data_IF_608950613816
#
_entry.id   IF_608950613816
#
_cell.length_a   1.000
_cell.length_b   1.000
_cell.length_c   1.000
_cell.angle_alpha   90.00
_cell.angle_beta   90.00
_cell.angle_gamma   90.00
#
_symmetry.space_group_name_H-M   'P 1'
#
loop_
_entity.id
_entity.type
_entity.pdbx_description
1 polymer ?
#
# COMPACT_ATOMS: atom_id res chain seq x y z
N UNK A 1 49.74 30.47 -40.43
CA UNK A 1 50.11 28.93 -40.26
C UNK A 1 48.70 29.27 -39.14
N UNK A 2 48.21 28.22 -39.59
CA UNK A 2 46.22 27.81 -39.12
C UNK A 2 46.42 27.56 -37.37
N UNK A 3 45.47 28.16 -36.84
CA UNK A 3 44.55 27.60 -36.19
C UNK A 3 42.91 27.97 -35.30
N UNK A 4 42.12 27.24 -35.60
CA UNK A 4 40.52 27.68 -35.35
C UNK A 4 40.41 27.41 -34.33
N UNK A 5 39.26 28.26 -33.52
CA UNK A 5 38.10 27.72 -32.94
C UNK A 5 38.32 27.48 -31.20
N UNK A 6 37.56 27.93 -30.90
CA UNK A 6 36.61 27.61 -29.59
C UNK A 6 35.31 28.90 -29.17
N UNK A 7 34.54 28.99 -29.31
CA UNK A 7 33.47 29.49 -28.69
C UNK A 7 33.10 28.72 -27.12
N UNK A 8 32.59 29.42 -26.40
CA UNK A 8 32.12 28.62 -25.31
C UNK A 8 31.21 28.71 -25.15
N UNK A 9 30.06 27.62 -25.35
CA UNK A 9 28.70 27.23 -25.14
C UNK A 9 28.58 27.21 -23.73
N UNK A 10 27.35 27.63 -22.76
CA UNK A 10 27.23 27.21 -21.71
C UNK A 10 26.38 25.97 -21.87
N UNK A 11 26.90 25.21 -20.90
CA UNK A 11 26.37 23.45 -20.28
C UNK A 11 25.39 23.81 -20.00
N UNK A 12 24.28 22.87 -20.46
CA UNK A 12 22.59 22.26 -20.14
C UNK A 12 23.11 22.04 -19.07
N UNK A 13 22.28 21.90 -17.66
CA UNK A 13 21.99 21.47 -16.53
C UNK A 13 20.74 20.85 -16.90
N UNK A 14 21.13 19.20 -17.83
CA UNK A 14 20.04 18.47 -17.95
C UNK A 14 20.79 17.14 -17.74
N UNK A 15 20.44 16.66 -16.43
CA UNK A 15 20.39 14.59 -16.66
C UNK A 15 21.16 14.74 -15.47
N UNK A 16 20.27 14.24 -14.14
CA UNK A 16 19.73 13.80 -13.21
C UNK A 16 18.22 13.02 -12.74
N UNK A 17 17.21 13.82 -13.28
CA UNK A 17 16.36 12.61 -12.52
C UNK A 17 15.43 12.21 -13.36
N UNK A 18 16.12 10.88 -15.01
CA UNK A 18 15.68 10.07 -15.33
C UNK A 18 16.01 8.89 -15.05
N UNK A 19 16.28 8.29 -13.42
CA UNK A 19 16.67 6.79 -13.23
C UNK A 19 16.63 6.09 -12.21
N UNK A 20 15.18 7.18 -11.67
CA UNK A 20 14.83 6.31 -10.16
C UNK A 20 13.56 6.14 -10.37
N UNK A 21 13.21 4.98 -11.55
CA UNK A 21 11.48 4.73 -11.88
C UNK A 21 12.18 3.35 -12.63
N UNK A 22 12.88 2.49 -12.52
CA UNK A 22 13.06 1.15 -12.57
C UNK A 22 13.58 0.35 -11.59
N UNK A 23 12.72 -0.09 -10.31
CA UNK A 23 12.99 -0.96 -9.83
C UNK A 23 12.11 -1.79 -8.76
N UNK A 24 10.75 -1.63 -9.12
CA UNK A 24 9.67 -2.05 -8.49
C UNK A 24 8.60 -3.01 -8.73
N UNK A 25 8.98 -4.02 -10.09
CA UNK A 25 7.93 -4.98 -10.22
C UNK A 25 8.89 -5.84 -11.16
N UNK A 26 8.89 -6.74 -11.10
CA UNK A 26 9.32 -8.35 -11.86
C UNK A 26 8.56 -8.33 -13.27
N UNK A 27 9.60 -8.16 -14.21
CA UNK A 27 8.98 -7.93 -15.36
C UNK A 27 8.31 -9.45 -15.75
N UNK A 28 7.66 -9.53 -15.97
CA UNK A 28 6.86 -11.23 -16.49
C UNK A 28 6.80 -10.46 -17.96
N UNK A 29 7.48 -11.00 -18.97
CA UNK A 29 7.19 -10.62 -20.59
C UNK A 29 5.99 -11.08 -20.98
N UNK A 30 5.04 -10.78 -20.94
CA UNK A 30 3.66 -10.89 -21.80
C UNK A 30 3.03 -9.77 -22.34
N UNK A 31 3.02 -9.51 -23.92
CA UNK A 31 2.52 -8.61 -24.66
C UNK A 31 0.68 -9.25 -24.37
N UNK A 32 0.06 -8.54 -23.78
CA UNK A 32 -1.56 -8.54 -24.19
C UNK A 32 -1.95 -7.55 -23.20
N UNK A 33 -3.01 -6.62 -23.61
CA UNK A 33 -3.94 -5.72 -22.95
C UNK A 33 -4.00 -5.99 -21.53
N UNK A 34 -3.97 -4.41 -20.90
CA UNK A 34 -4.27 -4.65 -19.35
C UNK A 34 -5.81 -4.74 -19.01
N UNK A 35 -6.35 -5.72 -19.34
CA UNK A 35 -7.64 -5.93 -18.77
C UNK A 35 -7.27 -6.42 -17.24
N UNK A 36 -8.05 -5.41 -16.28
CA UNK A 36 -7.86 -5.79 -14.97
C UNK A 36 -8.80 -7.23 -15.07
N UNK A 37 -7.56 -7.83 -14.32
CA UNK A 37 -7.75 -9.43 -14.11
C UNK A 37 -8.93 -9.59 -12.86
N UNK A 38 -10.20 -9.88 -13.35
CA UNK A 38 -10.94 -9.98 -12.08
C UNK A 38 -10.49 -10.50 -10.40
N UNK A 39 -10.72 -9.91 -9.49
CA UNK A 39 -9.82 -10.42 -8.13
C UNK A 39 -10.81 -11.00 -7.78
N UNK A 40 -10.35 -12.64 -7.84
CA UNK A 40 -11.44 -13.62 -7.12
C UNK A 40 -11.90 -13.26 -6.08
N UNK A 41 -13.28 -13.39 -5.53
CA UNK A 41 -14.34 -13.13 -4.29
C UNK A 41 -13.06 -13.90 -3.33
N UNK A 42 -12.83 -12.70 -2.30
CA UNK A 42 -12.25 -13.23 -1.08
C UNK A 42 -12.80 -14.17 -0.11
N UNK A 43 -11.97 -15.09 -0.48
CA UNK A 43 -12.40 -16.34 0.93
C UNK A 43 -12.35 -16.26 1.80
N UNK A 44 -12.70 -16.86 2.94
CA UNK A 44 -12.90 -17.14 4.19
C UNK A 44 -11.73 -17.10 4.51
N UNK A 45 -10.82 -18.31 4.30
CA UNK A 45 -9.80 -18.40 3.86
C UNK A 45 -7.92 -18.02 3.64
N UNK A 46 -8.44 -16.83 2.93
CA UNK A 46 -7.54 -15.65 2.58
C UNK A 46 -7.62 -14.60 3.99
N UNK A 47 -8.58 -14.54 4.74
CA UNK A 47 -8.80 -13.75 5.82
C UNK A 47 -7.86 -14.12 6.89
N UNK A 48 -8.46 -15.49 7.45
CA UNK A 48 -7.49 -16.16 8.10
C UNK A 48 -6.14 -16.06 8.27
N UNK A 49 -5.83 -16.20 7.05
CA UNK A 49 -4.20 -16.24 6.73
C UNK A 49 -3.66 -14.56 6.87
N UNK A 50 -4.71 -13.78 6.75
CA UNK A 50 -4.18 -12.41 6.37
C UNK A 50 -4.02 -11.73 8.03
N UNK A 51 -4.96 -12.47 8.78
CA UNK A 51 -5.56 -11.65 10.17
C UNK A 51 -3.95 -12.60 10.94
N UNK A 52 -3.42 -13.75 11.13
CA UNK A 52 -2.43 -14.46 11.21
C UNK A 52 -0.80 -13.69 10.98
N UNK A 53 -1.18 -13.46 9.51
CA UNK A 53 0.08 -12.50 9.35
C UNK A 53 0.08 -11.09 9.43
N UNK A 54 -0.92 -10.46 9.90
CA UNK A 54 -0.80 -9.30 10.66
C UNK A 54 -0.46 -9.00 11.86
N UNK A 55 -0.53 -10.16 13.05
CA UNK A 55 -0.46 -11.16 14.14
C UNK A 55 1.42 -11.39 14.22
N UNK A 56 1.81 -11.40 13.46
CA UNK A 56 2.99 -12.00 13.03
C UNK A 56 3.75 -10.69 12.77
N UNK A 57 3.74 -9.66 12.21
CA UNK A 57 3.89 -8.57 11.42
C UNK A 57 4.28 -7.82 13.02
N UNK A 58 3.04 -7.70 14.11
CA UNK A 58 3.34 -6.89 14.93
C UNK A 58 4.09 -7.46 16.03
N UNK A 59 3.87 -8.81 16.39
CA UNK A 59 4.89 -10.05 17.22
C UNK A 59 6.54 -9.54 16.81
N UNK A 60 6.72 -9.04 15.42
CA UNK A 60 7.99 -9.24 14.83
C UNK A 60 8.11 -7.28 15.40
N UNK A 61 7.32 -6.52 15.27
CA UNK A 61 7.53 -5.02 15.58
C UNK A 61 7.68 -5.10 16.90
N UNK A 62 7.24 -5.39 17.88
CA UNK A 62 7.54 -5.64 19.12
C UNK A 62 8.67 -6.10 19.95
N UNK A 63 9.55 -6.89 19.09
CA UNK A 63 10.59 -7.09 19.31
C UNK A 63 11.38 -6.09 20.36
N UNK A 64 12.17 -6.17 21.42
CA UNK A 64 12.87 -5.06 22.33
C UNK A 64 13.69 -4.38 21.53
N UNK A 65 14.75 -4.79 20.83
CA UNK A 65 15.51 -4.13 20.30
C UNK A 65 15.23 -3.27 19.36
N UNK A 66 14.26 -3.53 18.50
CA UNK A 66 13.13 -2.66 17.64
C UNK A 66 13.20 -0.98 18.40
N UNK A 67 13.33 -1.14 19.67
CA UNK A 67 13.02 0.15 19.59
C UNK A 67 12.30 1.14 19.00
N UNK A 68 10.68 0.88 18.14
CA UNK A 68 10.09 1.47 17.68
C UNK A 68 9.58 2.63 18.36
N UNK A 69 9.75 4.08 17.80
CA UNK A 69 9.26 5.53 18.59
C UNK A 69 7.73 5.58 18.41
N UNK A 70 7.29 5.51 19.44
CA UNK A 70 5.63 6.49 19.24
C UNK A 70 5.31 7.43 18.76
N UNK A 71 5.32 7.38 17.56
CA UNK A 71 5.29 8.47 16.27
C UNK A 71 4.78 8.18 14.96
N UNK A 72 3.50 8.21 14.26
CA UNK A 72 3.30 8.64 13.08
C UNK A 72 4.46 8.48 11.73
N UNK A 73 4.39 7.18 10.98
CA UNK A 73 3.29 5.96 11.42
C UNK A 73 3.70 4.77 12.21
N UNK A 74 2.91 4.97 13.66
CA UNK A 74 3.12 3.56 14.03
C UNK A 74 2.49 2.47 13.99
N UNK A 75 3.50 1.29 13.42
CA UNK A 75 2.78 0.19 12.75
C UNK A 75 2.07 -0.60 13.79
N UNK A 76 2.79 -0.36 15.19
CA UNK A 76 1.44 -1.30 16.22
C UNK A 76 0.51 -0.45 16.49
N UNK A 77 0.10 0.44 16.24
CA UNK A 77 -1.40 0.75 16.39
C UNK A 77 -2.13 0.58 15.14
N UNK A 78 -1.36 0.47 13.73
CA UNK A 78 -2.13 1.10 12.77
C UNK A 78 -2.71 -0.59 12.64
N UNK A 79 -1.64 -1.57 12.71
CA UNK A 79 -2.10 -3.24 12.41
C UNK A 79 -3.04 -3.41 12.96
N UNK A 80 -3.06 -2.90 14.36
CA UNK A 80 -5.01 -3.67 15.41
C UNK A 80 -5.56 -2.71 15.20
N UNK A 81 -5.43 -1.49 14.86
CA UNK A 81 -6.65 -0.41 14.22
C UNK A 81 -7.58 -1.12 12.60
N UNK A 82 -6.61 -1.57 12.09
CA UNK A 82 -6.73 -1.96 10.77
C UNK A 82 -7.95 -3.35 11.18
N UNK A 83 -7.48 -3.82 11.77
CA UNK A 83 -7.92 -5.27 12.28
C UNK A 83 -9.72 -4.91 13.17
N UNK A 84 -9.21 -4.00 13.51
CA UNK A 84 -10.37 -3.25 14.52
C UNK A 84 -11.80 -2.71 13.28
N UNK A 85 -10.92 -2.33 12.67
CA UNK A 85 -12.11 -1.52 11.54
C UNK A 85 -12.44 -3.20 10.54
N UNK A 86 -11.80 -3.52 10.00
CA UNK A 86 -12.17 -5.18 9.56
C UNK A 86 -13.66 -5.27 10.21
N UNK A 87 -12.90 -6.29 11.42
CA UNK A 87 -13.52 -6.49 12.38
C UNK A 87 -15.52 -6.06 12.23
N UNK A 88 -15.34 -4.64 12.16
CA UNK A 88 -16.45 -3.80 12.27
C UNK A 88 -17.63 -4.35 11.04
N UNK A 89 -16.69 -4.04 10.13
CA UNK A 89 -17.23 -4.43 8.61
C UNK A 89 -17.73 -5.71 8.62
N UNK A 90 -16.97 -6.74 8.85
CA UNK A 90 -17.93 -8.05 9.17
C UNK A 90 -18.91 -8.36 9.83
N UNK A 91 -19.26 -7.66 10.87
CA UNK A 91 -20.37 -7.06 12.00
C UNK A 91 -21.24 -6.65 11.40
N UNK A 92 -21.27 -5.56 10.44
CA UNK A 92 -21.95 -5.10 9.57
C UNK A 92 -22.70 -5.74 8.40
N UNK A 93 -22.03 -7.07 7.76
CA UNK A 93 -22.58 -7.74 6.88
C UNK A 93 -22.56 -9.54 6.95
N UNK A 94 -22.79 -10.10 8.81
CA UNK A 94 -23.34 -10.99 9.44
C UNK A 94 -24.62 -11.46 8.37
N UNK A 95 -25.49 -10.76 8.21
CA UNK A 95 -26.50 -11.04 7.40
C UNK A 95 -26.38 -11.18 5.95
N UNK A 96 -25.55 -10.92 5.15
CA UNK A 96 -25.23 -10.60 3.75
C UNK A 96 -24.47 -10.54 3.05
N UNK A 97 -23.24 -11.90 3.92
CA UNK A 97 -22.26 -11.84 4.02
C UNK A 97 -21.43 -11.69 1.88
N UNK A 98 -22.48 -12.25 1.09
CA UNK A 98 -22.11 -12.06 -0.68
C UNK A 98 -21.76 -10.77 -0.64
N UNK A 99 -22.64 -10.03 -0.19
CA UNK A 99 -22.54 -8.19 -0.14
C UNK A 99 -21.29 -8.16 -0.07
N UNK A 100 -20.62 -8.40 0.55
CA UNK A 100 -19.27 -7.60 1.03
C UNK A 100 -18.27 -8.65 -0.02
N UNK A 101 -18.59 -9.65 -0.24
CA UNK A 101 -17.27 -11.03 -1.09
C UNK A 101 -17.30 -10.28 -2.69
N UNK A 102 -18.81 -9.89 -2.64
CA UNK A 102 -18.83 -9.20 -4.09
C UNK A 102 -18.31 -8.02 -4.22
N UNK A 103 -17.88 -7.01 -3.35
CA UNK A 103 -17.22 -6.07 -3.32
C UNK A 103 -15.64 -6.25 -3.81
N UNK A 104 -15.96 -5.09 -5.13
CA UNK A 104 -13.99 -5.30 -5.66
C UNK A 104 -13.29 -4.69 -4.95
N UNK A 105 -13.68 -3.52 -4.31
CA UNK A 105 -12.47 -3.09 -3.91
C UNK A 105 -12.25 -3.57 -1.85
N UNK A 106 -12.95 -4.07 -1.45
CA UNK A 106 -12.94 -4.84 -0.60
C UNK A 106 -11.81 -5.52 -0.62
N UNK A 107 -12.22 -6.87 -1.81
CA UNK A 107 -10.95 -8.15 -2.10
C UNK A 107 -9.85 -7.56 -2.23
N UNK A 108 -9.64 -6.24 -3.40
CA UNK A 108 -8.70 -5.71 -3.62
C UNK A 108 -7.78 -5.13 -2.39
N UNK A 109 -8.13 -4.43 -1.50
CA UNK A 109 -7.55 -3.97 -0.29
C UNK A 109 -7.06 -5.25 0.68
N UNK A 110 -8.19 -6.53 0.98
CA UNK A 110 -7.52 -7.81 1.24
C UNK A 110 -6.68 -8.17 1.00
N UNK A 111 -6.14 -8.36 -0.62
CA UNK A 111 -5.13 -9.11 -1.40
C UNK A 111 -3.99 -8.52 -0.92
N UNK A 112 -4.16 -6.75 -1.44
CA UNK A 112 -3.08 -6.19 -0.87
C UNK A 112 -2.47 -6.40 0.40
N UNK A 113 -3.44 -6.05 1.53
CA UNK A 113 -3.39 -6.47 2.71
C UNK A 113 -2.47 -7.40 2.87
N UNK A 114 -2.59 -8.87 2.91
CA UNK A 114 -1.86 -9.88 2.59
C UNK A 114 -0.71 -9.78 1.76
N UNK A 115 -0.55 -9.15 1.14
CA UNK A 115 0.96 -9.06 -0.13
C UNK A 115 1.62 -8.21 0.73
N UNK A 116 1.21 -7.05 1.31
CA UNK A 116 1.59 -6.06 2.33
C UNK A 116 2.64 -7.16 3.46
N UNK A 117 1.61 -7.50 4.68
CA UNK A 117 2.20 -8.25 5.49
C UNK A 117 3.30 -9.35 5.29
N UNK A 118 3.28 -9.87 4.02
CA UNK A 118 3.93 -11.32 3.51
C UNK A 118 5.49 -10.40 3.50
N UNK A 119 5.23 -9.25 2.74
CA UNK A 119 6.42 -8.13 2.70
C UNK A 119 7.48 -7.99 4.03
N UNK A 120 6.56 -7.51 4.88
CA UNK A 120 7.17 -7.06 5.95
C UNK A 120 7.26 -8.09 6.46
N UNK A 121 6.92 -9.28 6.95
CA UNK A 121 7.57 -10.88 6.84
C UNK A 121 9.03 -10.65 6.52
N UNK A 122 8.96 -11.19 5.00
CA UNK A 122 10.14 -11.02 4.07
C UNK A 122 11.19 -10.37 4.69
N UNK A 123 11.18 -8.74 4.89
CA UNK A 123 11.98 -7.53 5.02
C UNK A 123 12.09 -8.33 6.28
N UNK A 124 11.58 -8.85 7.68
CA UNK A 124 12.65 -9.34 8.76
C UNK A 124 13.62 -10.11 8.92
N UNK A 125 13.02 -11.15 8.21
CA UNK A 125 13.57 -12.43 7.61
C UNK A 125 14.99 -12.16 6.94
N UNK A 126 15.08 -11.50 5.77
CA UNK A 126 16.22 -10.63 5.07
C UNK A 126 17.04 -9.81 5.75
N UNK A 127 16.42 -9.12 6.61
CA UNK A 127 17.19 -8.16 7.37
C UNK A 127 18.12 -7.99 8.43
N UNK A 128 17.43 -9.37 9.06
CA UNK A 128 18.03 -10.44 10.57
C UNK A 128 18.40 -9.04 11.58
N UNK A 129 19.62 -8.82 11.86
CA UNK A 129 20.37 -7.72 12.90
C UNK A 129 19.90 -6.69 12.66
N UNK A 130 20.15 -6.35 10.45
CA UNK A 130 20.04 -5.18 10.43
C UNK A 130 18.75 -4.52 10.66
N UNK A 131 18.01 -5.33 11.08
CA UNK A 131 16.05 -4.45 11.68
C UNK A 131 16.60 -3.48 12.48
N UNK A 132 17.58 -3.54 13.57
CA UNK A 132 17.82 -3.22 14.50
C UNK A 132 18.97 -2.26 14.54
N UNK A 133 19.13 -2.21 13.80
CA UNK A 133 20.19 -0.73 13.44
C UNK A 133 19.12 -0.22 12.36
N UNK A 134 18.66 1.52 13.10
CA UNK A 134 18.23 2.18 12.95
C UNK A 134 18.57 3.33 11.58
N UNK A 135 19.82 3.44 11.19
CA UNK A 135 20.42 3.86 10.14
C UNK A 135 19.96 2.90 8.57
N UNK A 136 19.79 1.50 8.74
CA UNK A 136 19.62 0.58 8.02
C UNK A 136 18.79 0.50 6.96
N UNK A 137 18.76 0.11 5.98
CA UNK A 137 18.21 0.35 4.69
C UNK A 137 16.85 -0.63 5.04
N UNK A 138 16.63 -1.89 5.66
CA UNK A 138 15.71 -2.11 6.25
C UNK A 138 14.98 -1.71 7.46
N UNK A 139 15.43 -0.72 8.20
CA UNK A 139 15.15 0.01 8.68
C UNK A 139 14.11 1.14 8.25
N UNK A 140 14.89 1.44 7.56
CA UNK A 140 14.15 2.95 6.40
C UNK A 140 13.09 1.46 5.69
N UNK A 141 13.55 0.91 4.85
CA UNK A 141 11.74 -0.13 4.27
C UNK A 141 11.03 -0.56 5.14
N UNK A 142 11.25 -0.94 6.32
CA UNK A 142 10.20 -1.14 7.91
C UNK A 142 9.18 0.37 7.95
N UNK A 143 10.16 1.36 7.79
CA UNK A 143 9.24 2.58 7.75
C UNK A 143 8.68 3.21 6.48
N UNK A 144 8.81 3.26 5.46
CA UNK A 144 8.08 3.30 4.50
C UNK A 144 6.98 1.94 4.34
N UNK A 145 7.23 1.06 4.80
CA UNK A 145 5.86 0.21 5.01
C UNK A 145 4.70 0.90 6.13
N UNK A 146 5.31 1.14 6.73
CA UNK A 146 4.95 1.68 7.91
C UNK A 146 3.53 2.50 7.57
N UNK A 147 4.13 3.66 6.55
CA UNK A 147 3.31 4.84 5.81
C UNK A 147 2.65 3.74 4.67
N UNK A 148 2.76 2.76 4.30
CA UNK A 148 1.96 2.33 3.61
C UNK A 148 0.82 1.98 4.04
N UNK A 149 1.25 0.85 5.36
CA UNK A 149 -0.40 0.27 6.13
C UNK A 149 -1.03 1.68 6.88
N UNK A 150 -0.06 2.96 6.92
CA UNK A 150 -1.44 4.17 7.59
C UNK A 150 -2.12 4.59 6.25
N UNK A 151 -1.83 4.56 5.01
CA UNK A 151 -2.55 4.80 3.68
C UNK A 151 -3.36 3.80 3.62
N UNK A 152 -3.49 2.56 3.16
CA UNK A 152 -4.50 2.09 3.37
C UNK A 152 -5.32 1.54 4.54
N UNK A 153 -5.19 2.11 5.76
CA UNK A 153 -5.78 2.37 6.62
C UNK A 153 -7.36 3.08 6.61
N UNK A 154 -6.16 4.04 6.06
CA UNK A 154 -7.07 5.42 5.68
C UNK A 154 -8.00 5.64 4.80
N UNK A 155 -7.62 4.63 3.33
CA UNK A 155 -8.28 4.69 1.91
C UNK A 155 -9.47 3.60 2.81
N UNK A 156 -9.27 2.27 3.77
CA UNK A 156 -10.33 1.84 4.35
C UNK A 156 -11.33 2.74 5.20
N UNK A 157 -10.75 3.06 5.96
CA UNK A 157 -11.83 4.18 6.96
C UNK A 157 -12.77 4.88 5.92
N UNK A 158 -12.22 5.32 4.73
CA UNK A 158 -12.65 6.57 4.02
C UNK A 158 -13.93 5.50 3.31
N UNK A 159 -13.35 4.52 2.45
CA UNK A 159 -14.69 3.84 1.64
C UNK A 159 -15.48 2.96 2.54
N UNK A 160 -15.09 2.84 3.69
CA UNK A 160 -16.23 1.94 4.72
C UNK A 160 -16.57 2.94 6.03
N UNK A 161 -16.85 4.32 6.02
CA UNK A 161 -17.50 4.96 7.00
C UNK A 161 -18.37 4.20 7.76
N UNK A 162 -17.92 3.85 9.28
CA UNK A 162 -19.32 3.21 9.72
C UNK A 162 -19.25 1.36 9.92
N UNK A 163 -18.09 1.55 8.83
CA UNK A 163 -18.43 -0.29 8.47
C UNK A 163 -19.26 -0.49 7.53
N UNK A 164 -19.89 0.31 6.81
CA UNK A 164 -20.35 0.18 5.34
C UNK A 164 -19.71 0.59 4.53
N UNK A 165 -20.34 -0.10 3.23
CA UNK A 165 -19.55 0.53 1.70
C UNK A 165 -19.69 1.56 1.38
N UNK A 166 -19.48 3.18 1.35
CA UNK A 166 -19.94 4.08 0.47
C UNK A 166 -18.84 4.51 -0.45
N UNK A 167 -18.37 3.59 -1.25
CA UNK A 167 -16.83 4.30 -2.28
C UNK A 167 -18.01 5.15 -3.18
N UNK A 168 -19.24 4.48 -3.65
CA UNK A 168 -20.30 5.41 -4.14
C UNK A 168 -20.53 6.86 -4.53
N UNK A 169 -20.18 6.86 -3.17
CA UNK A 169 -21.22 8.00 -2.13
C UNK A 169 -19.65 8.89 -1.72
N UNK A 170 -17.73 8.47 -2.44
CA UNK A 170 -16.90 9.18 -1.79
C UNK A 170 -16.93 10.54 -2.92
N UNK A 171 -16.48 11.54 -1.90
CA UNK A 171 -16.83 13.15 -2.16
C UNK A 171 -14.94 13.03 -2.47
N UNK A 172 -14.87 13.76 -3.67
CA UNK A 172 -13.57 14.16 -4.21
C UNK A 172 -13.85 15.49 -4.37
N UNK A 173 -12.62 15.94 -3.43
CA UNK A 173 -12.41 17.48 -2.72
C UNK A 173 -12.19 18.44 -3.83
N UNK A 174 -11.99 18.35 -4.99
CA UNK A 174 -11.09 19.60 -5.82
C UNK A 174 -12.57 18.97 -6.68
N UNK A 175 -12.85 20.36 -7.36
CA UNK A 175 -14.01 20.41 -8.56
C UNK A 175 -13.68 19.45 -9.44
N UNK A 176 -12.60 20.02 -10.50
CA UNK A 176 -12.11 19.54 -11.37
C UNK A 176 -11.77 18.26 -11.57
N UNK A 177 -10.97 17.70 -10.72
CA UNK A 177 -11.20 16.26 -10.50
C UNK A 177 -11.74 15.24 -10.36
N UNK A 178 -13.14 16.16 -9.78
CA UNK A 178 -14.67 15.07 -9.51
C UNK A 178 -15.56 14.80 -10.32
N UNK A 179 -14.82 16.12 -11.66
CA UNK A 179 -15.73 16.12 -13.04
C UNK A 179 -14.77 15.36 -13.80
N UNK A 180 -13.74 15.40 -13.59
CA UNK A 180 -12.79 14.22 -14.38
C UNK A 180 -12.98 12.76 -13.89
N UNK A 181 -12.92 12.87 -12.80
CA UNK A 181 -13.77 10.88 -12.35
C UNK A 181 -15.15 10.72 -12.62
N UNK A 182 -15.63 11.60 -12.59
CA UNK A 182 -17.35 11.06 -12.95
C UNK A 182 -17.48 11.04 -14.56
N UNK A 183 -16.80 11.72 -15.48
CA UNK A 183 -16.47 11.40 -17.27
C UNK A 183 -15.94 10.77 -17.02
N UNK A 184 -15.01 9.89 -16.87
CA UNK A 184 -14.37 8.97 -16.76
C UNK A 184 -14.74 7.34 -16.61
N UNK A 185 -15.19 7.04 -14.93
CA UNK A 185 -14.95 6.64 -14.62
C UNK A 185 -16.39 5.87 -13.68
N UNK A 186 -17.32 7.35 -13.80
CA UNK A 186 -19.16 7.36 -13.39
C UNK A 186 -19.17 7.11 -11.64
N UNK A 187 -19.25 6.35 -11.00
CA UNK A 187 -19.42 6.20 -9.75
C UNK A 187 -18.57 5.25 -9.45
N UNK A 188 -17.35 4.36 -9.92
CA UNK A 188 -16.80 3.61 -9.10
C UNK A 188 -15.34 4.67 -8.49
#
# INVERSE_FOLDING_TARGET
MAAAGRKDQPKSISSIFSKLHVAMFPSDSSSGSVVPRPVAPTDKRTLDKTWKLMDKVVKLCQHPKMNLKNSPPFILDILPDTYQRLRLIYSKHEDKPSVLHNNEHFNVFIVNLMRKCKQAVKLFKEGKEKMFDETSHYRRNLTKLSLVFSHMLSELKALFPFGTFAGDQFRITKSDAAEFWRNNFGNR
#
